data_IF_153345941933
#
_entry.id   IF_153345941933
#
_cell.length_a   1.000
_cell.length_b   1.000
_cell.length_c   1.000
_cell.angle_alpha   90.00
_cell.angle_beta   90.00
_cell.angle_gamma   90.00
#
_symmetry.space_group_name_H-M   'P 1'
#
loop_
_entity.id
_entity.type
_entity.pdbx_description
1 polymer ?
#
# COMPACT_ATOMS: atom_id res chain seq x y z
N UNK A 1 9.22 -13.12 -23.69
CA UNK A 1 9.52 -11.89 -23.45
C UNK A 1 9.78 -11.60 -22.42
N UNK A 2 9.96 -10.47 -21.63
CA UNK A 2 10.87 -9.55 -21.03
C UNK A 2 10.07 -9.09 -20.22
N UNK A 3 8.48 -9.04 -20.19
CA UNK A 3 7.77 -8.26 -19.69
C UNK A 3 8.01 -8.09 -18.08
N UNK A 4 8.19 -6.86 -17.96
CA UNK A 4 7.84 -5.99 -16.60
C UNK A 4 6.80 -6.65 -15.83
N UNK A 5 6.92 -7.60 -14.49
CA UNK A 5 5.80 -7.75 -13.60
C UNK A 5 5.62 -6.44 -12.71
N UNK A 6 4.29 -5.95 -12.65
CA UNK A 6 3.81 -5.19 -11.75
C UNK A 6 3.43 -5.31 -10.65
N UNK A 7 3.38 -4.60 -9.57
CA UNK A 7 2.71 -5.20 -8.00
C UNK A 7 2.34 -3.48 -7.61
N UNK A 8 1.30 -3.72 -6.78
CA UNK A 8 0.74 -2.59 -6.26
C UNK A 8 0.42 -2.69 -4.60
N UNK A 9 1.03 -2.13 -3.89
CA UNK A 9 0.70 -2.21 -2.59
C UNK A 9 -0.57 -0.90 -2.15
N UNK A 10 -1.70 -1.08 -1.18
CA UNK A 10 -2.45 0.18 -0.99
C UNK A 10 -2.29 0.52 -0.09
N UNK A 11 -2.20 1.72 0.54
CA UNK A 11 -2.38 2.18 1.60
C UNK A 11 -2.12 3.37 2.38
N UNK A 12 -2.35 3.47 4.01
CA UNK A 12 -2.17 5.12 4.84
C UNK A 12 -0.69 5.09 4.68
N UNK A 13 -0.17 4.15 5.19
CA UNK A 13 1.57 4.68 5.79
C UNK A 13 2.16 5.53 6.19
N UNK A 14 1.16 5.87 7.44
CA UNK A 14 1.56 6.40 8.77
C UNK A 14 2.11 6.33 9.36
N UNK A 15 3.07 7.54 9.40
CA UNK A 15 4.52 6.90 10.77
C UNK A 15 5.19 5.18 10.19
N UNK A 16 6.13 5.32 8.83
CA UNK A 16 6.54 4.71 8.30
C UNK A 16 7.53 3.78 8.96
N UNK A 17 7.60 2.70 9.38
CA UNK A 17 8.16 1.93 10.30
C UNK A 17 8.49 0.57 9.67
N UNK A 18 9.44 -0.09 10.35
CA UNK A 18 10.04 -1.70 10.04
C UNK A 18 9.18 -2.63 9.54
N UNK A 19 7.71 -2.29 10.13
CA UNK A 19 6.94 -3.51 9.33
C UNK A 19 6.50 -3.03 8.14
N UNK A 20 6.03 -1.68 7.77
CA UNK A 20 6.10 -0.99 6.47
C UNK A 20 7.22 -1.63 5.55
N UNK A 21 8.05 -1.67 5.82
CA UNK A 21 9.68 -1.34 5.00
C UNK A 21 9.38 -3.27 4.58
N UNK A 22 8.99 -3.96 5.71
CA UNK A 22 9.17 -5.51 5.43
C UNK A 22 8.14 -5.55 4.30
N UNK A 23 6.62 -5.23 4.04
CA UNK A 23 5.72 -5.44 3.13
C UNK A 23 6.25 -5.04 2.26
N UNK A 24 6.63 -3.34 1.98
CA UNK A 24 7.09 -3.51 0.61
C UNK A 24 7.86 -3.72 0.18
N UNK A 25 9.39 -4.59 1.07
CA UNK A 25 9.89 -5.39 0.83
C UNK A 25 9.51 -6.93 0.11
N UNK A 26 8.62 -7.31 0.52
CA UNK A 26 8.18 -8.57 0.22
C UNK A 26 6.79 -8.39 -1.58
N UNK A 27 6.66 -6.80 -1.33
CA UNK A 27 5.71 -6.63 -2.54
C UNK A 27 7.05 -6.46 -3.58
N UNK A 28 7.53 -6.07 -3.53
CA UNK A 28 8.92 -5.84 -4.88
C UNK A 28 9.24 -7.25 -5.04
N UNK A 29 9.76 -7.70 -4.29
CA UNK A 29 10.49 -9.03 -4.49
C UNK A 29 9.66 -10.28 -5.17
N UNK A 30 8.37 -9.87 -5.67
CA UNK A 30 7.10 -10.32 -6.33
C UNK A 30 7.40 -10.52 -7.88
N UNK A 31 7.93 -9.50 -8.14
CA UNK A 31 8.06 -9.09 -9.39
C UNK A 31 9.26 -7.75 -9.29
N UNK A 32 9.07 -6.78 -10.34
CA UNK A 32 10.04 -6.09 -10.85
C UNK A 32 9.60 -4.15 -10.89
N UNK A 33 8.08 -3.84 -10.56
CA UNK A 33 8.11 -2.59 -10.36
C UNK A 33 6.94 -2.57 -9.44
N UNK A 34 7.44 -1.81 -8.27
CA UNK A 34 5.93 -1.58 -7.31
C UNK A 34 5.41 -0.09 -7.09
N UNK A 35 4.04 -0.32 -7.51
CA UNK A 35 3.64 0.94 -7.33
C UNK A 35 2.49 0.78 -5.85
N UNK A 36 2.89 2.09 -5.33
CA UNK A 36 2.12 2.21 -3.67
C UNK A 36 0.98 3.50 -4.05
N UNK A 37 -0.02 2.93 -3.91
CA UNK A 37 -1.16 3.80 -4.08
C UNK A 37 -1.11 4.31 -2.49
N UNK A 38 -0.97 5.60 -2.53
CA UNK A 38 -1.07 6.06 -0.99
C UNK A 38 -2.41 7.05 -0.18
N UNK A 39 -3.40 6.37 0.38
CA UNK A 39 -4.12 7.52 0.43
C UNK A 39 -4.14 8.63 1.20
N UNK A 40 -5.13 9.76 0.65
CA UNK A 40 -5.07 11.27 0.53
C UNK A 40 -5.32 11.31 1.91
N UNK A 41 -5.25 12.73 2.46
CA UNK A 41 -5.89 13.11 3.61
C UNK A 41 -7.38 12.68 3.68
N UNK A 42 -7.75 13.29 2.24
CA UNK A 42 -9.54 13.98 1.98
C UNK A 42 -10.13 12.70 2.58
N UNK A 43 -9.01 11.39 1.56
CA UNK A 43 -9.78 10.12 1.56
C UNK A 43 -9.75 9.54 2.91
N UNK A 44 -9.04 9.75 3.57
CA UNK A 44 -8.86 8.38 5.23
C UNK A 44 -10.11 9.38 5.75
N UNK A 45 -10.17 11.21 6.00
CA UNK A 45 -11.11 11.63 6.70
C UNK A 45 -12.63 11.17 6.20
N UNK A 46 -12.86 11.39 4.72
CA UNK A 46 -14.11 11.07 4.54
C UNK A 46 -14.73 9.41 4.58
N UNK A 47 -13.45 8.36 4.01
CA UNK A 47 -14.15 6.97 4.61
C UNK A 47 -13.74 6.32 5.97
N UNK A 48 -12.44 6.70 6.77
CA UNK A 48 -12.48 6.44 7.88
C UNK A 48 -12.66 7.07 8.83
N UNK A 49 -12.91 8.64 8.71
CA UNK A 49 -12.90 9.72 10.46
C UNK A 49 -11.21 9.65 10.49
N UNK A 50 -10.48 9.51 9.94
CA UNK A 50 -9.13 9.08 10.25
C UNK A 50 -8.19 9.98 9.69
N UNK A 51 -7.46 11.01 10.96
CA UNK A 51 -6.60 12.04 10.87
C UNK A 51 -4.93 11.36 11.26
N UNK A 52 -4.24 11.26 9.95
CA UNK A 52 -2.53 10.81 9.91
C UNK A 52 -2.30 11.79 10.62
N UNK A 53 -1.21 11.63 11.20
CA UNK A 53 0.29 11.65 12.04
C UNK A 53 0.47 12.73 10.83
N UNK A 54 1.26 12.66 9.61
CA UNK A 54 1.96 13.03 8.91
C UNK A 54 1.27 13.35 7.69
N UNK A 55 1.33 14.48 7.04
CA UNK A 55 0.33 14.85 5.73
C UNK A 55 0.52 13.55 4.47
N UNK A 56 -0.24 13.68 3.83
CA UNK A 56 -0.33 13.56 2.31
C UNK A 56 1.37 13.51 1.89
N UNK A 57 1.83 14.76 1.75
CA UNK A 57 2.50 14.70 0.88
C UNK A 57 4.27 14.24 1.62
N UNK A 58 4.25 14.75 3.10
CA UNK A 58 4.97 14.29 4.04
C UNK A 58 5.17 12.56 3.87
N UNK A 59 3.94 11.68 3.99
CA UNK A 59 3.30 10.35 3.77
C UNK A 59 4.67 10.00 2.36
N UNK A 60 3.52 10.86 1.34
CA UNK A 60 5.17 10.57 0.17
C UNK A 60 6.08 10.75 -0.35
N UNK A 61 7.00 11.61 0.58
CA UNK A 61 8.74 12.00 0.42
C UNK A 61 9.18 10.57 0.91
N UNK A 62 8.54 9.98 2.18
CA UNK A 62 9.03 9.20 2.51
C UNK A 62 8.89 7.55 2.34
N UNK A 63 7.62 7.39 1.51
CA UNK A 63 7.66 6.37 0.86
C UNK A 63 8.26 6.50 -0.39
N UNK A 64 8.69 7.97 -1.08
CA UNK A 64 9.73 7.79 -2.12
C UNK A 64 11.17 7.70 -2.31
N UNK A 65 11.43 7.77 -0.92
CA UNK A 65 12.88 7.39 -0.40
C UNK A 65 13.14 6.07 -0.14
N UNK A 66 11.58 4.77 0.08
CA UNK A 66 12.28 3.67 0.11
C UNK A 66 12.40 2.91 -0.74
N UNK A 67 13.68 2.45 -0.76
CA UNK A 67 14.54 1.83 -2.47
C UNK A 67 13.62 0.87 -2.84
N UNK A 68 12.64 0.37 -2.08
CA UNK A 68 11.69 -1.20 -2.61
C UNK A 68 10.20 -0.13 -3.85
N UNK A 69 10.38 0.89 -3.47
CA UNK A 69 9.29 1.74 -4.02
C UNK A 69 9.65 2.06 -5.30
N UNK A 70 8.59 2.35 -6.40
CA UNK A 70 9.05 2.67 -7.89
C UNK A 70 8.10 3.90 -8.39
N UNK A 71 6.99 3.81 -7.86
CA UNK A 71 5.92 5.39 -7.25
C UNK A 71 5.19 5.14 -7.10
N UNK A 72 4.78 6.60 -6.45
CA UNK A 72 3.25 6.32 -5.69
C UNK A 72 2.61 7.20 -5.96
N UNK A 73 1.35 6.69 -5.80
CA UNK A 73 -0.04 7.38 -6.80
C UNK A 73 -0.88 7.65 -5.67
N UNK A 74 -1.69 8.22 -5.89
CA UNK A 74 -3.35 8.76 -4.32
C UNK A 74 -3.95 8.34 -4.91
N UNK A 75 -4.41 7.52 -3.28
CA UNK A 75 -5.55 6.59 -3.10
C UNK A 75 -6.75 7.85 -2.80
N UNK A 76 -7.77 7.80 -4.05
CA UNK A 76 -8.74 9.09 -3.63
C UNK A 76 -9.54 8.48 -3.41
N UNK A 77 -10.20 7.30 -3.43
CA UNK A 77 -11.78 6.52 -3.02
C UNK A 77 -11.29 5.00 -3.59
N UNK A 78 -12.00 4.41 -3.30
CA UNK A 78 -11.84 2.76 -3.08
C UNK A 78 -12.22 2.18 -4.26
N UNK A 79 -13.12 2.57 -5.17
CA UNK A 79 -13.37 2.45 -6.50
C UNK A 79 -12.09 2.33 -7.07
N UNK A 80 -11.19 3.22 -7.21
CA UNK A 80 -10.15 3.55 -8.29
C UNK A 80 -9.52 2.26 -8.53
N UNK A 81 -9.47 1.08 -7.84
CA UNK A 81 -8.66 -0.22 -7.40
C UNK A 81 -8.48 -0.89 -8.57
N UNK A 82 -9.84 -1.37 -9.49
CA UNK A 82 -10.21 -1.59 -11.10
C UNK A 82 -9.24 -1.34 -11.80
N UNK A 83 -9.80 0.41 -11.44
CA UNK A 83 -9.45 1.18 -12.83
C UNK A 83 -7.42 1.39 -12.80
N UNK A 84 -7.06 1.25 -11.65
CA UNK A 84 -5.57 1.34 -11.24
C UNK A 84 -4.94 -0.01 -11.79
N UNK A 85 -5.34 -1.12 -11.43
CA UNK A 85 -4.96 -2.41 -11.97
C UNK A 85 -5.29 -2.56 -13.72
N UNK A 86 -6.16 -1.79 -14.10
CA UNK A 86 -6.26 -2.17 -15.43
C UNK A 86 -5.24 -1.24 -16.15
N UNK A 87 -4.81 0.01 -15.82
CA UNK A 87 -4.60 1.32 -16.29
C UNK A 87 -2.89 0.74 -16.07
N UNK A 88 -2.44 0.48 -15.31
CA UNK A 88 -0.81 -0.01 -14.93
C UNK A 88 -0.74 -1.51 -15.30
N UNK A 89 -1.79 -2.26 -15.72
CA UNK A 89 -1.50 -3.99 -16.49
C UNK A 89 -0.93 -4.15 -14.95
N UNK A 90 -1.06 -4.14 -13.81
CA UNK A 90 -0.90 -4.74 -12.29
C UNK A 90 -1.24 -6.43 -12.45
N UNK A 91 0.04 -6.80 -12.49
CA UNK A 91 0.15 -8.61 -12.18
C UNK A 91 -0.15 -8.87 -10.59
N UNK A 92 -0.28 -7.76 -9.78
CA UNK A 92 -0.35 -8.70 -8.25
C UNK A 92 -0.58 -7.22 -7.59
N UNK A 93 -1.60 -7.80 -6.71
CA UNK A 93 -2.53 -6.67 -5.82
C UNK A 93 -1.94 -7.40 -4.52
N UNK A 94 -1.00 -6.49 -3.39
CA UNK A 94 -0.36 -7.28 -2.68
C UNK A 94 -0.90 -6.22 -1.33
N UNK A 95 -1.35 -6.76 -0.17
CA UNK A 95 -1.94 -6.14 1.07
C UNK A 95 -1.71 -7.32 2.47
N UNK A 96 -1.55 -6.13 3.52
CA UNK A 96 -1.32 -7.10 4.46
C UNK A 96 -2.59 -8.35 4.73
N UNK A 97 -2.61 -9.33 5.21
CA UNK A 97 -3.32 -10.42 5.92
C UNK A 97 -4.16 -9.96 6.83
N UNK A 98 -4.07 -8.81 7.68
CA UNK A 98 -5.18 -8.22 7.96
C UNK A 98 -6.91 -7.95 6.78
N UNK A 99 -6.34 -7.55 5.52
CA UNK A 99 -7.22 -8.05 4.63
C UNK A 99 -7.72 -9.15 4.04
N UNK A 100 -7.53 -10.39 4.30
CA UNK A 100 -7.66 -11.28 3.54
C UNK A 100 -9.28 -11.54 3.52
N UNK A 101 -9.28 -11.60 1.78
CA UNK A 101 -10.66 -11.92 1.12
C UNK A 101 -11.22 -10.59 0.54
N UNK A 102 -10.92 -9.48 1.41
CA UNK A 102 -11.43 -7.86 1.19
C UNK A 102 -10.72 -7.40 -0.36
N UNK A 103 -10.07 -8.05 -0.64
CA UNK A 103 -10.03 -7.72 -2.18
C UNK A 103 -9.93 -8.78 -3.25
N UNK A 104 -10.81 -9.81 -2.87
CA UNK A 104 -10.70 -11.02 -4.23
C UNK A 104 -11.75 -10.98 -5.06
N UNK A 105 -12.39 -9.52 -5.09
CA UNK A 105 -13.20 -9.20 -6.26
C UNK A 105 -11.98 -8.75 -7.62
N UNK A 106 -10.87 -8.72 -7.04
CA UNK A 106 -9.73 -7.94 -7.62
C UNK A 106 -9.09 -8.91 -8.65
N UNK A 107 -9.41 -10.30 -8.22
CA UNK A 107 -8.87 -11.69 -8.43
C UNK A 107 -9.09 -12.08 -10.29
N UNK A 108 -10.14 -11.46 -10.57
CA UNK A 108 -10.68 -11.54 -12.09
C UNK A 108 -9.49 -10.75 -13.12
N UNK A 109 -8.75 -9.60 -12.22
CA UNK A 109 -7.88 -8.88 -13.31
C UNK A 109 -6.82 -9.01 -12.87
N UNK A 110 -6.20 -9.63 -11.59
CA UNK A 110 -4.92 -9.54 -11.24
C UNK A 110 -4.61 -10.75 -9.97
N UNK A 111 -3.13 -10.66 -9.97
CA UNK A 111 -2.88 -12.09 -8.39
C UNK A 111 -3.28 -11.25 -7.08
N UNK A 112 -4.25 -11.88 -6.54
CA UNK A 112 -4.49 -11.50 -5.17
C UNK A 112 -3.67 -11.73 -3.80
N UNK A 113 -2.63 -10.95 -3.46
CA UNK A 113 -1.77 -11.89 -2.32
C UNK A 113 -1.42 -10.84 -1.30
N UNK A 114 -1.76 -11.67 -0.03
CA UNK A 114 -2.36 -11.15 1.18
C UNK A 114 -0.89 -11.89 1.91
N UNK A 115 0.13 -11.07 2.49
CA UNK A 115 1.33 -10.89 3.49
C UNK A 115 1.11 -10.91 4.83
N UNK A 116 1.72 -12.46 5.46
CA UNK A 116 1.72 -12.28 6.98
C UNK A 116 2.59 -10.80 7.25
N UNK A 117 1.71 -10.14 8.19
CA UNK A 117 1.89 -9.46 9.03
C UNK A 117 3.48 -9.31 9.86
N UNK A 118 4.05 -7.99 10.04
CA UNK A 118 5.78 -8.72 11.38
C UNK A 118 4.71 -8.36 12.46
N UNK A 119 5.45 -9.37 13.14
CA UNK A 119 4.56 -8.83 14.77
C UNK A 119 5.39 -7.57 15.57
N UNK A 120 4.54 -7.49 16.75
CA UNK A 120 4.66 -6.69 17.12
C UNK A 120 4.65 -4.96 17.39
N UNK A 121 4.91 -4.54 15.86
CA UNK A 121 4.87 -3.67 15.72
C UNK A 121 3.72 -2.89 14.94
N UNK A 122 3.17 -2.02 15.01
CA UNK A 122 2.31 -1.19 14.14
C UNK A 122 1.66 0.25 14.33
N UNK A 123 1.31 0.92 13.39
CA UNK A 123 1.14 2.52 13.46
C UNK A 123 0.87 2.91 14.73
N UNK A 124 -0.49 2.31 15.25
CA UNK A 124 -1.59 2.35 16.35
C UNK A 124 -0.86 2.02 17.53
N UNK A 125 0.11 0.57 18.07
CA UNK A 125 1.21 0.99 18.78
C UNK A 125 2.06 2.09 18.91
N UNK A 126 2.70 2.66 17.63
CA UNK A 126 3.95 3.95 17.69
C UNK A 126 3.12 4.80 18.41
N UNK A 127 1.52 5.14 17.83
CA UNK A 127 1.24 6.09 18.18
C UNK A 127 0.60 6.79 19.86
N UNK A 128 0.55 5.44 20.30
CA UNK A 128 0.30 5.23 21.94
C UNK A 128 1.70 5.09 22.50
N UNK A 129 2.56 4.71 22.12
CA UNK A 129 4.12 5.18 22.38
C UNK A 129 4.58 6.60 22.72
N UNK A 130 4.34 7.53 21.89
CA UNK A 130 4.80 8.41 21.75
C UNK A 130 3.45 9.41 22.74
N UNK A 131 2.67 9.55 23.48
CA UNK A 131 1.81 9.55 24.12
C UNK A 131 2.53 10.20 25.60
#
# INVERSE_FOLDING_TARGET
GSEMCIETAYGTFDLLHYGHINLLQRAKALGDYLIVALSTDEFNWNSKQKKCYFTYEQRKRLLEAVRYVDLVIPEKNWDQKINDVKEFKVDAFVMGDDWTGKFDFLKDYCEVVYLPRTPEISTTQIKQDLK
#
